data_IF_711363958281
#
_entry.id   IF_711363958281
#
_cell.length_a   1.000
_cell.length_b   1.000
_cell.length_c   1.000
_cell.angle_alpha   90.00
_cell.angle_beta   90.00
_cell.angle_gamma   90.00
#
_symmetry.space_group_name_H-M   'P 1'
#
loop_
_entity.id
_entity.type
_entity.pdbx_description
1 polymer ?
#
# COMPACT_ATOMS: atom_id res chain seq x y z
N UNK A 1 0.61 13.97 27.46
CA UNK A 1 -0.28 12.58 27.37
C UNK A 1 -0.06 12.34 25.89
N UNK A 2 0.67 11.01 25.65
CA UNK A 2 0.72 10.23 24.18
C UNK A 2 -0.80 10.07 23.31
N UNK A 3 -0.66 10.94 22.36
CA UNK A 3 -2.06 10.74 21.19
C UNK A 3 -1.81 9.29 20.39
N UNK A 4 -3.04 8.37 20.37
CA UNK A 4 -3.10 7.02 19.70
C UNK A 4 -3.25 7.50 18.17
N UNK A 5 -2.50 7.42 17.92
CA UNK A 5 -2.43 7.23 15.92
C UNK A 5 -3.72 5.85 15.39
N UNK A 6 -4.15 5.86 14.88
CA UNK A 6 -5.05 5.37 13.82
C UNK A 6 -4.51 4.81 12.49
N UNK A 7 -4.53 3.36 12.32
CA UNK A 7 -4.11 3.11 11.18
C UNK A 7 -4.98 2.22 10.29
N UNK A 8 -5.58 1.85 9.19
CA UNK A 8 -6.19 1.01 7.98
C UNK A 8 -5.11 0.16 7.57
N UNK A 9 -5.71 -1.25 7.65
CA UNK A 9 -4.61 -1.91 7.13
C UNK A 9 -5.89 -2.75 5.51
N UNK A 10 -5.28 -2.54 4.66
CA UNK A 10 -6.02 -3.13 3.49
C UNK A 10 -5.26 -4.74 2.76
N UNK A 11 -6.16 -5.50 3.17
CA UNK A 11 -5.65 -6.97 2.81
C UNK A 11 -6.54 -6.81 1.42
N UNK A 12 -5.64 -7.29 0.39
CA UNK A 12 -6.08 -6.55 -1.25
C UNK A 12 -7.12 -7.82 -1.64
N UNK A 13 -7.80 -8.03 -0.89
CA UNK A 13 -8.71 -9.21 -0.81
C UNK A 13 -9.96 -8.61 -1.76
N UNK A 14 -10.44 -9.16 -3.31
CA UNK A 14 -11.29 -8.19 -4.20
C UNK A 14 -12.45 -9.89 -4.21
N UNK A 15 -13.66 -9.05 -4.67
CA UNK A 15 -14.55 -10.12 -5.22
C UNK A 15 -14.14 -10.56 -6.41
N UNK A 16 -13.93 -11.77 -6.97
CA UNK A 16 -13.96 -12.81 -8.04
C UNK A 16 -15.17 -12.52 -8.93
N UNK A 17 -14.93 -11.94 -10.48
CA UNK A 17 -15.28 -11.34 -11.47
C UNK A 17 -16.04 -10.21 -11.56
N UNK A 18 -15.40 -9.30 -10.26
CA UNK A 18 -15.75 -7.43 -10.54
C UNK A 18 -14.39 -7.70 -11.22
N UNK A 19 -14.62 -6.04 -12.59
CA UNK A 19 -13.20 -6.36 -12.84
C UNK A 19 -12.38 -5.15 -11.74
N UNK A 20 -10.97 -5.61 -12.18
CA UNK A 20 -9.52 -5.20 -11.51
C UNK A 20 -9.90 -3.64 -11.18
N UNK A 21 -9.78 -2.93 -12.38
CA UNK A 21 -10.38 -1.11 -12.41
C UNK A 21 -10.70 -0.78 -11.45
N UNK A 22 -11.58 -1.22 -11.30
CA UNK A 22 -12.78 -0.62 -10.34
C UNK A 22 -12.56 -1.13 -8.45
N UNK A 23 -11.71 -2.40 -8.69
CA UNK A 23 -11.34 -2.28 -7.11
C UNK A 23 -10.23 -1.83 -6.80
N UNK A 24 -9.45 -1.33 -8.14
CA UNK A 24 -8.56 -0.62 -7.92
C UNK A 24 -8.96 1.29 -7.41
N UNK A 25 -9.87 1.37 -8.40
CA UNK A 25 -10.40 2.49 -7.94
C UNK A 25 -11.25 2.79 -6.40
N UNK A 26 -11.88 1.80 -6.55
CA UNK A 26 -12.73 1.85 -4.81
C UNK A 26 -11.42 2.03 -3.42
N UNK A 27 -10.14 0.99 -3.84
CA UNK A 27 -8.97 1.12 -3.16
C UNK A 27 -8.06 2.23 -2.81
N UNK A 28 -7.88 3.12 -4.31
CA UNK A 28 -7.95 4.55 -4.15
C UNK A 28 -9.03 5.22 -3.61
N UNK A 29 -9.91 5.27 -3.91
CA UNK A 29 -11.05 6.29 -2.79
C UNK A 29 -11.04 5.59 -1.23
N UNK A 30 -10.62 4.67 -1.04
CA UNK A 30 -10.37 4.55 0.84
C UNK A 30 -9.64 5.02 1.36
N UNK A 31 -8.28 5.44 0.63
CA UNK A 31 -7.06 5.78 0.80
C UNK A 31 -7.56 7.56 1.20
N UNK A 32 -8.08 8.28 0.01
CA UNK A 32 -8.33 9.73 0.16
C UNK A 32 -9.30 9.67 1.21
N UNK A 33 -10.39 9.09 1.12
CA UNK A 33 -11.24 9.10 2.44
C UNK A 33 -10.15 9.19 4.11
N UNK A 34 -9.62 7.91 3.87
CA UNK A 34 -8.82 7.73 5.21
C UNK A 34 -8.34 8.86 5.77
N UNK A 35 -7.85 9.80 4.63
CA UNK A 35 -7.05 11.09 4.71
C UNK A 35 -7.53 12.13 5.02
N UNK A 36 -8.86 12.46 4.41
CA UNK A 36 -9.66 13.14 4.97
C UNK A 36 -10.35 13.04 6.01
N UNK A 37 -10.57 11.65 6.79
CA UNK A 37 -10.81 11.80 8.13
C UNK A 37 -9.59 11.92 9.13
N UNK A 38 -8.73 12.11 8.63
CA UNK A 38 -7.42 11.97 9.68
C UNK A 38 -6.74 10.89 10.28
N UNK A 39 -6.63 9.80 9.50
CA UNK A 39 -6.07 8.41 9.70
C UNK A 39 -4.71 8.89 9.72
N UNK A 40 -3.47 8.29 10.37
CA UNK A 40 -2.41 8.65 10.56
C UNK A 40 -1.41 8.03 9.52
N UNK A 41 -2.06 6.55 8.97
CA UNK A 41 -1.70 5.37 8.66
C UNK A 41 -2.48 4.58 7.43
N UNK A 42 -1.73 4.69 6.35
CA UNK A 42 -2.56 3.45 5.66
C UNK A 42 -1.33 2.33 5.00
N UNK A 43 -1.89 1.17 5.42
CA UNK A 43 -1.33 0.06 4.41
C UNK A 43 -1.46 -0.81 3.44
N UNK A 44 -0.82 -1.46 2.75
CA UNK A 44 -1.40 -2.63 1.78
C UNK A 44 -0.02 -3.83 1.55
N UNK A 45 -0.44 -4.84 1.19
CA UNK A 45 -0.06 -6.11 1.40
C UNK A 45 0.37 -6.44 -0.48
N UNK A 46 1.27 -7.37 -0.16
CA UNK A 46 1.74 -7.52 -1.98
C UNK A 46 0.92 -9.37 -2.00
N UNK A 47 0.49 -9.55 -2.93
CA UNK A 47 0.24 -10.88 -3.25
C UNK A 47 0.04 -10.96 -4.40
N UNK A 48 0.50 -12.60 -4.98
CA UNK A 48 0.42 -12.92 -6.16
C UNK A 48 -0.45 -14.12 -6.53
N UNK A 49 -0.70 -14.51 -7.46
CA UNK A 49 -0.89 -15.68 -8.47
C UNK A 49 -2.07 -16.05 -7.78
N UNK A 50 -3.20 -15.10 -7.19
CA UNK A 50 -4.34 -15.32 -6.74
C UNK A 50 -5.63 -14.16 -7.58
N UNK A 51 -6.69 -14.90 -7.08
CA UNK A 51 -7.93 -14.12 -8.55
C UNK A 51 -8.35 -13.42 -7.77
N UNK A 52 -8.15 -13.05 -6.13
CA UNK A 52 -9.10 -12.71 -4.94
C UNK A 52 -8.05 -11.28 -4.74
N UNK A 53 -6.75 -11.56 -4.94
CA UNK A 53 -6.00 -10.61 -4.28
C UNK A 53 -4.98 -9.86 -5.36
N UNK A 54 -5.34 -8.46 -5.51
CA UNK A 54 -4.73 -7.89 -6.97
C UNK A 54 -3.64 -6.87 -6.74
N UNK A 55 -3.58 -6.75 -5.82
CA UNK A 55 -2.21 -5.92 -5.40
C UNK A 55 -0.98 -6.67 -5.44
N UNK A 56 -0.15 -6.21 -6.88
CA UNK A 56 0.85 -7.78 -6.51
C UNK A 56 2.17 -6.41 -6.21
N UNK A 57 2.09 -5.37 -6.56
CA UNK A 57 2.80 -4.20 -6.05
C UNK A 57 2.27 -3.29 -5.22
N UNK A 58 2.26 -3.02 -3.70
CA UNK A 58 2.35 -2.55 -2.64
C UNK A 58 2.72 -0.89 -2.99
N UNK A 59 4.17 -0.65 -3.87
CA UNK A 59 4.59 0.61 -3.56
C UNK A 59 4.34 1.36 -5.15
N UNK A 60 3.61 0.28 -5.89
CA UNK A 60 3.01 1.15 -6.94
C UNK A 60 1.58 1.86 -6.99
N UNK A 61 0.75 0.67 -5.70
CA UNK A 61 -0.37 1.39 -5.75
C UNK A 61 -0.09 2.46 -4.50
N UNK A 62 0.99 2.69 -3.41
CA UNK A 62 1.11 3.59 -3.11
C UNK A 62 1.36 4.91 -3.61
N UNK A 63 2.31 4.83 -4.57
CA UNK A 63 2.62 6.04 -5.82
C UNK A 63 1.23 6.48 -6.07
N UNK A 64 0.29 5.83 -6.29
CA UNK A 64 -1.20 6.34 -7.07
C UNK A 64 -1.74 6.97 -6.06
N UNK A 65 -2.12 6.54 -4.87
CA UNK A 65 -2.86 6.88 -3.42
C UNK A 65 -2.28 8.23 -2.93
N UNK A 66 -0.66 8.06 -3.15
CA UNK A 66 0.20 9.65 -2.42
C UNK A 66 -0.52 10.73 -3.17
N UNK A 67 -0.75 10.31 -4.74
CA UNK A 67 -0.72 11.79 -5.51
C UNK A 67 -2.34 11.95 -4.81
N UNK A 68 -3.34 10.93 -4.51
CA UNK A 68 -5.14 11.75 -4.28
C UNK A 68 -4.60 11.96 -2.23
N UNK A 69 -4.13 11.43 -1.98
CA UNK A 69 -3.57 12.06 -0.26
C UNK A 69 -2.33 13.37 -0.27
N UNK A 70 -2.50 13.46 1.04
CA UNK A 70 -1.42 14.71 1.12
C UNK A 70 -0.89 14.61 2.75
N UNK A 71 -1.42 13.67 3.70
CA UNK A 71 -1.05 13.52 5.06
C UNK A 71 -0.74 12.42 5.59
N UNK A 72 -1.93 11.19 5.13
CA UNK A 72 -1.53 9.82 5.51
C UNK A 72 -0.21 9.27 4.98
N UNK A 73 0.71 8.87 6.24
CA UNK A 73 1.19 8.14 5.73
C UNK A 73 1.14 6.28 5.04
N UNK A 74 2.25 6.40 4.04
CA UNK A 74 1.98 4.93 3.12
C UNK A 74 2.67 3.83 3.51
N UNK A 75 2.77 2.30 3.96
CA UNK A 75 3.37 2.00 4.46
C UNK A 75 2.87 0.54 3.47
N UNK A 76 3.93 -0.21 3.20
CA UNK A 76 3.89 -2.01 2.54
C UNK A 76 4.13 -2.58 3.55
N UNK A 77 2.81 -3.55 3.43
CA UNK A 77 2.65 -4.25 4.54
C UNK A 77 2.48 -5.60 4.02
N UNK A 78 2.85 -6.08 3.59
CA UNK A 78 4.81 -5.90 3.18
C UNK A 78 5.02 -6.21 1.67
N UNK A 79 6.67 -5.77 1.26
CA UNK A 79 7.31 -6.23 0.78
C UNK A 79 7.84 -7.70 0.81
N UNK A 80 7.52 -8.49 -0.34
CA UNK A 80 7.63 -9.33 0.21
C UNK A 80 8.93 -9.96 -0.60
N UNK A 81 10.78 -10.07 0.46
CA UNK A 81 11.64 -9.76 -0.41
C UNK A 81 11.90 -10.71 -0.67
N UNK A 82 11.85 -12.23 -0.49
CA UNK A 82 11.84 -13.17 -1.79
C UNK A 82 11.49 -13.15 -2.97
N UNK A 83 10.59 -12.42 -3.77
CA UNK A 83 10.39 -11.91 -5.09
C UNK A 83 10.93 -10.68 -5.55
N UNK A 84 12.05 -10.04 -4.64
CA UNK A 84 12.48 -9.27 -5.40
C UNK A 84 13.91 -8.81 -5.32
N UNK A 85 14.92 -8.32 -6.26
CA UNK A 85 16.39 -7.82 -5.70
C UNK A 85 16.20 -6.92 -4.97
N UNK A 86 17.24 -7.02 -3.61
CA UNK A 86 17.13 -5.63 -2.87
C UNK A 86 17.60 -4.08 -2.80
N UNK A 87 18.62 -4.34 -3.95
CA UNK A 87 18.63 -2.80 -4.67
C UNK A 87 16.98 -2.07 -5.29
N UNK A 88 16.76 -3.16 -6.15
CA UNK A 88 15.46 -2.65 -6.76
C UNK A 88 14.56 -1.89 -5.35
N UNK A 89 13.53 -2.72 -4.57
CA UNK A 89 13.20 -2.49 -3.23
C UNK A 89 13.89 -1.57 -2.47
N UNK A 90 15.30 -1.11 -2.79
CA UNK A 90 15.21 0.29 -2.13
C UNK A 90 15.52 1.33 -2.91
N UNK A 91 15.42 1.26 -3.90
CA UNK A 91 14.95 2.65 -4.84
C UNK A 91 14.07 2.61 -4.82
N UNK A 92 13.00 1.65 -5.25
CA UNK A 92 11.27 2.20 -5.18
C UNK A 92 11.14 2.76 -3.99
N UNK A 93 11.53 2.62 -2.68
CA UNK A 93 10.75 2.79 -1.73
C UNK A 93 11.61 4.09 -1.44
N UNK A 94 12.67 4.54 -1.63
CA UNK A 94 13.10 5.77 -1.63
C UNK A 94 12.87 6.66 -2.51
N UNK A 95 11.97 6.42 -4.30
CA UNK A 95 11.84 6.51 -4.34
C UNK A 95 9.76 7.68 -4.20
N UNK A 96 9.29 6.27 -3.93
CA UNK A 96 7.80 6.28 -3.02
C UNK A 96 7.69 7.54 -2.11
N UNK A 97 9.26 7.83 -1.39
CA UNK A 97 9.31 8.90 -0.49
C UNK A 97 9.07 9.74 -0.80
N UNK A 98 10.30 10.19 -1.61
CA UNK A 98 10.39 11.20 -2.69
C UNK A 98 9.16 11.60 -3.04
N UNK A 99 8.18 11.13 -3.83
CA UNK A 99 7.08 11.16 -4.40
C UNK A 99 6.28 11.47 -3.52
N UNK A 100 6.05 11.28 -2.49
CA UNK A 100 5.11 11.24 -1.40
C UNK A 100 5.39 12.04 -0.50
N UNK A 101 6.43 12.94 -0.19
CA UNK A 101 6.78 14.06 0.37
C UNK A 101 7.21 13.51 2.03
N UNK A 102 7.96 12.28 1.91
CA UNK A 102 8.49 11.94 3.34
C UNK A 102 7.17 11.01 4.19
N UNK A 103 6.56 10.17 3.01
CA UNK A 103 5.19 10.22 3.88
C UNK A 103 5.47 8.32 3.73
N UNK A 104 6.10 7.84 3.00
CA UNK A 104 6.80 6.27 3.47
C UNK A 104 7.25 5.68 4.09
N UNK A 105 6.21 4.05 4.57
CA UNK A 105 6.68 3.18 5.30
C UNK A 105 6.99 2.08 4.68
N UNK A 106 8.05 1.72 5.59
CA UNK A 106 8.77 0.39 4.71
C UNK A 106 8.73 -0.52 5.51
N UNK A 107 7.41 -1.47 5.05
CA UNK A 107 7.25 -3.28 6.26
C UNK A 107 8.00 -4.22 5.17
N UNK A 108 8.70 -4.76 5.55
CA UNK A 108 9.21 -5.99 4.97
C UNK A 108 8.67 -7.65 5.80
N UNK A 109 8.65 -8.63 4.64
CA UNK A 109 8.37 -9.85 5.29
C UNK A 109 8.91 -11.11 4.01
N UNK A 110 8.75 -12.09 4.34
CA UNK A 110 8.61 -13.31 3.63
C UNK A 110 7.81 -13.16 2.51
N UNK A 111 6.48 -12.69 3.13
CA UNK A 111 5.79 -13.28 2.20
C UNK A 111 4.59 -14.83 2.92
N UNK A 112 3.71 -14.73 2.43
CA UNK A 112 2.62 -15.58 2.92
C UNK A 112 2.49 -16.91 1.92
N UNK A 113 2.56 -16.92 0.82
CA UNK A 113 2.23 -17.45 -0.08
C UNK A 113 3.83 -18.71 -0.85
N UNK A 114 3.94 -19.83 -1.03
CA UNK A 114 5.16 -20.11 -1.70
C UNK A 114 5.47 -19.08 -2.67
#
# INVERSE_FOLDING_TARGET
MSRINFGAFLAPHHPIGEHPMLQFQRDLDLVEHLDRLGYNEFWCGEHHSTGWETIASPEMFLAAAGQRSHRIKLGTGVVSLPYHHPYNVAQRMVQLDHMTGGRAIFGSGPGALP
#
